data_IF_665112534929
#
_entry.id   IF_665112534929
#
_cell.length_a   1.000
_cell.length_b   1.000
_cell.length_c   1.000
_cell.angle_alpha   90.00
_cell.angle_beta   90.00
_cell.angle_gamma   90.00
#
_symmetry.space_group_name_H-M   'P 1'
#
loop_
_entity.id
_entity.type
_entity.pdbx_description
1 polymer ?
#
# COMPACT_ATOMS: atom_id res chain seq x y z
N UNK A 1 3.80 -70.11 -29.05
CA UNK A 1 4.75 -69.37 -28.52
C UNK A 1 4.31 -67.56 -29.14
N UNK A 2 3.00 -67.69 -29.97
CA UNK A 2 2.73 -66.25 -29.99
C UNK A 2 2.06 -65.33 -29.42
N UNK A 3 0.80 -66.15 -28.31
CA UNK A 3 -0.03 -65.33 -27.47
C UNK A 3 0.61 -64.58 -26.37
N UNK A 4 2.00 -65.16 -25.67
CA UNK A 4 2.51 -64.66 -25.05
C UNK A 4 2.92 -62.98 -24.75
N UNK A 5 3.99 -62.96 -26.52
CA UNK A 5 4.08 -61.93 -26.15
C UNK A 5 3.15 -60.53 -26.75
N UNK A 6 1.97 -61.03 -27.36
CA UNK A 6 1.04 -59.86 -27.39
C UNK A 6 0.57 -59.58 -25.95
N UNK A 7 0.38 -60.42 -24.74
CA UNK A 7 -0.18 -59.72 -23.27
C UNK A 7 1.09 -59.00 -22.74
N UNK A 8 2.35 -58.98 -23.07
CA UNK A 8 3.34 -58.52 -22.46
C UNK A 8 3.46 -57.18 -23.32
N UNK A 9 3.23 -56.84 -24.31
CA UNK A 9 3.11 -55.82 -25.23
C UNK A 9 2.14 -54.95 -24.57
N UNK A 10 1.01 -55.25 -24.10
CA UNK A 10 -0.17 -54.60 -23.76
C UNK A 10 -0.11 -54.24 -22.58
N UNK A 11 0.98 -55.43 -21.51
CA UNK A 11 1.55 -54.66 -20.53
C UNK A 11 2.30 -53.50 -20.23
N UNK A 12 2.96 -53.41 -21.47
CA UNK A 12 4.14 -52.34 -21.63
C UNK A 12 3.76 -50.96 -21.95
N UNK A 13 2.84 -50.90 -22.82
CA UNK A 13 2.02 -49.74 -23.17
C UNK A 13 1.12 -49.44 -22.45
N UNK A 14 0.62 -50.09 -20.98
CA UNK A 14 0.05 -49.56 -19.70
C UNK A 14 0.73 -49.12 -18.76
N UNK A 15 2.08 -49.70 -18.98
CA UNK A 15 3.10 -48.80 -17.95
C UNK A 15 3.19 -47.92 -18.51
N UNK A 16 3.65 -47.53 -19.84
CA UNK A 16 4.38 -46.34 -20.55
C UNK A 16 3.38 -45.31 -20.09
N UNK A 17 1.97 -45.67 -20.55
CA UNK A 17 0.54 -45.04 -20.37
C UNK A 17 0.37 -44.64 -18.98
N UNK A 18 1.10 -44.86 -17.74
CA UNK A 18 1.06 -44.60 -16.42
C UNK A 18 2.25 -43.90 -15.95
N UNK A 19 3.14 -43.78 -16.79
CA UNK A 19 4.60 -42.64 -16.15
C UNK A 19 3.72 -41.40 -16.79
N UNK A 20 2.90 -41.32 -17.56
CA UNK A 20 2.07 -39.91 -17.64
C UNK A 20 0.81 -40.00 -17.15
N UNK A 21 1.29 -39.98 -15.65
CA UNK A 21 0.19 -40.16 -14.50
C UNK A 21 0.00 -38.43 -14.04
N UNK A 22 -1.26 -38.39 -15.28
CA UNK A 22 -1.88 -36.80 -15.61
C UNK A 22 -2.37 -36.35 -13.99
N UNK A 23 -2.10 -35.31 -13.34
CA UNK A 23 -1.81 -34.67 -12.58
C UNK A 23 -3.31 -33.76 -12.76
N UNK A 24 -4.20 -34.60 -13.72
CA UNK A 24 -5.88 -34.05 -14.05
C UNK A 24 -6.68 -34.65 -13.33
N UNK A 25 -6.97 -35.11 -12.46
CA UNK A 25 -7.76 -35.53 -11.52
C UNK A 25 -8.10 -34.67 -10.15
N UNK A 26 -8.98 -34.09 -10.58
CA UNK A 26 -10.18 -33.03 -9.51
C UNK A 26 -9.91 -33.77 -8.33
N UNK A 27 -8.92 -33.58 -7.20
CA UNK A 27 -8.56 -33.72 -6.26
C UNK A 27 -7.70 -32.40 -5.64
N UNK A 28 -8.09 -31.60 -4.59
CA UNK A 28 -7.40 -30.17 -4.39
C UNK A 28 -5.85 -30.93 -3.73
N UNK A 29 -5.38 -31.28 -4.35
CA UNK A 29 -3.73 -31.73 -4.48
C UNK A 29 -2.64 -31.50 -5.26
N UNK A 30 -1.95 -30.50 -4.77
CA UNK A 30 -0.99 -29.72 -5.43
C UNK A 30 0.22 -30.85 -5.49
N UNK A 31 0.65 -31.12 -7.13
CA UNK A 31 1.74 -32.25 -7.38
C UNK A 31 2.96 -31.87 -6.60
N UNK A 32 4.18 -32.52 -6.13
CA UNK A 32 5.49 -32.47 -5.58
C UNK A 32 6.17 -31.83 -6.39
N UNK A 33 7.12 -31.17 -6.29
CA UNK A 33 8.23 -30.60 -7.12
C UNK A 33 9.52 -30.26 -6.83
N UNK A 34 10.84 -30.67 -7.09
CA UNK A 34 11.94 -30.26 -6.91
C UNK A 34 12.87 -29.19 -7.12
N UNK A 35 13.09 -28.04 -6.91
CA UNK A 35 14.16 -27.15 -7.96
C UNK A 35 15.25 -27.39 -7.36
N UNK A 36 16.68 -27.50 -8.33
CA UNK A 36 17.83 -27.12 -7.88
C UNK A 36 18.17 -25.83 -8.18
N UNK A 37 19.41 -25.61 -7.86
CA UNK A 37 20.14 -25.29 -7.52
C UNK A 37 19.15 -23.46 -7.14
N UNK A 38 18.01 -23.48 -6.63
CA UNK A 38 17.21 -22.34 -6.03
C UNK A 38 17.02 -22.67 -4.40
N UNK A 39 16.13 -21.96 -3.97
CA UNK A 39 15.95 -21.78 -2.37
C UNK A 39 14.63 -20.96 -2.35
N UNK A 40 13.92 -21.49 -2.06
CA UNK A 40 12.50 -20.19 -1.57
C UNK A 40 13.05 -19.66 -0.38
N UNK A 41 12.74 -18.05 -0.53
CA UNK A 41 13.42 -17.05 0.24
C UNK A 41 12.87 -16.93 1.85
N UNK A 42 14.17 -16.80 2.62
CA UNK A 42 13.63 -17.13 4.06
C UNK A 42 13.16 -16.76 4.84
N UNK A 43 12.01 -15.65 4.11
CA UNK A 43 11.00 -14.78 4.69
C UNK A 43 9.48 -16.11 5.21
N UNK A 44 9.78 -17.16 4.20
CA UNK A 44 8.69 -18.21 4.38
C UNK A 44 9.04 -19.24 5.41
N UNK A 45 10.26 -19.24 6.13
CA UNK A 45 10.74 -20.18 6.58
C UNK A 45 10.13 -19.96 8.43
N UNK A 46 9.95 -21.55 8.38
CA UNK A 46 8.95 -22.08 9.34
C UNK A 46 9.83 -22.52 10.63
N UNK A 47 11.35 -22.86 10.44
CA UNK A 47 11.92 -23.80 11.20
C UNK A 47 13.25 -24.14 10.66
N UNK A 48 14.40 -23.74 10.86
CA UNK A 48 15.71 -24.44 10.75
C UNK A 48 16.33 -26.33 11.37
N UNK A 49 17.23 -26.03 10.87
CA UNK A 49 17.55 -27.50 11.07
C UNK A 49 19.20 -27.22 10.37
N UNK A 50 19.74 -28.12 11.19
CA UNK A 50 21.62 -28.21 10.70
C UNK A 50 22.00 -29.49 10.76
N UNK A 51 23.14 -29.75 10.52
CA UNK A 51 23.62 -31.14 10.46
C UNK A 51 22.47 -32.25 9.98
N UNK A 52 21.93 -31.97 9.10
CA UNK A 52 20.71 -33.21 8.84
C UNK A 52 21.49 -33.64 7.46
N UNK A 53 20.88 -34.79 7.76
CA UNK A 53 20.72 -35.05 5.52
C UNK A 53 19.41 -34.79 4.98
N UNK A 54 19.22 -34.68 3.63
CA UNK A 54 18.03 -34.94 2.83
C UNK A 54 16.70 -35.51 3.24
N UNK A 55 17.04 -36.69 3.65
CA UNK A 55 16.09 -37.92 4.11
C UNK A 55 15.06 -36.95 5.76
N UNK A 56 16.19 -36.48 6.31
CA UNK A 56 16.30 -36.17 7.91
C UNK A 56 14.94 -34.60 7.40
N UNK A 57 15.35 -33.82 6.04
CA UNK A 57 14.94 -32.73 6.25
C UNK A 57 13.53 -33.15 5.69
N UNK A 58 12.73 -33.92 4.99
CA UNK A 58 11.67 -35.09 4.27
C UNK A 58 11.00 -35.18 6.00
N UNK A 59 11.62 -35.94 6.67
CA UNK A 59 10.74 -36.55 7.57
C UNK A 59 10.22 -35.33 8.82
N UNK A 60 11.27 -34.25 8.66
CA UNK A 60 10.97 -33.07 9.67
C UNK A 60 10.01 -32.27 8.81
N UNK A 61 9.77 -32.04 7.75
CA UNK A 61 8.74 -31.62 7.18
C UNK A 61 7.46 -32.45 7.29
N UNK A 62 7.59 -33.57 6.83
CA UNK A 62 6.47 -34.31 7.14
C UNK A 62 5.68 -34.47 8.47
N UNK A 63 6.47 -34.39 9.22
CA UNK A 63 6.20 -34.85 10.69
C UNK A 63 5.63 -33.11 11.64
N UNK A 64 5.95 -31.85 10.88
CA UNK A 64 5.66 -30.48 10.71
C UNK A 64 4.41 -30.35 10.38
N UNK A 65 3.05 -30.26 10.80
CA UNK A 65 1.75 -30.02 9.97
C UNK A 65 1.80 -28.65 9.60
N UNK A 66 2.38 -27.54 9.89
CA UNK A 66 2.36 -26.54 9.05
C UNK A 66 3.14 -26.16 7.54
N UNK A 67 4.70 -27.68 7.91
CA UNK A 67 5.38 -27.41 6.87
C UNK A 67 5.11 -27.86 5.15
N UNK A 68 5.14 -27.16 4.66
CA UNK A 68 4.86 -27.51 2.75
C UNK A 68 5.61 -27.34 2.44
N UNK A 69 6.68 -26.98 2.02
CA UNK A 69 8.00 -27.29 1.28
C UNK A 69 9.19 -27.22 2.72
N UNK A 70 10.75 -27.17 1.85
CA UNK A 70 11.67 -27.19 2.11
C UNK A 70 13.09 -26.69 1.00
N UNK A 71 13.78 -25.99 1.82
CA UNK A 71 15.70 -25.48 1.54
C UNK A 71 16.08 -26.54 2.41
N UNK A 72 17.05 -27.17 1.25
CA UNK A 72 17.97 -28.43 1.25
C UNK A 72 19.36 -27.88 0.96
N UNK A 73 20.30 -26.69 1.67
CA UNK A 73 21.65 -26.94 1.21
C UNK A 73 22.84 -27.68 1.65
N UNK A 74 23.28 -28.38 0.96
CA UNK A 74 24.71 -29.41 1.24
C UNK A 74 25.90 -28.40 1.75
N UNK A 75 25.97 -29.21 2.51
CA UNK A 75 27.57 -28.70 2.82
C UNK A 75 28.62 -29.82 2.75
N UNK A 76 30.03 -29.27 2.21
CA UNK A 76 31.12 -30.58 1.56
C UNK A 76 31.48 -31.72 2.76
N UNK A 77 30.81 -31.98 3.94
CA UNK A 77 31.19 -32.24 4.83
C UNK A 77 29.77 -33.93 5.52
N UNK A 78 30.19 -35.26 4.99
CA UNK A 78 29.69 -36.03 5.24
C UNK A 78 27.47 -36.14 5.18
N UNK A 79 27.56 -35.63 3.58
CA UNK A 79 26.26 -35.63 3.20
C UNK A 79 25.18 -35.13 3.88
N UNK A 80 25.54 -34.41 5.07
CA UNK A 80 25.14 -33.35 6.07
C UNK A 80 24.16 -32.02 5.51
N UNK A 81 23.77 -31.00 6.00
CA UNK A 81 23.08 -29.78 5.23
C UNK A 81 22.51 -28.85 6.41
N UNK A 82 21.95 -27.87 6.05
CA UNK A 82 21.05 -27.18 6.05
C UNK A 82 19.89 -27.00 5.67
N UNK A 83 18.69 -27.48 6.45
CA UNK A 83 17.38 -27.65 6.09
C UNK A 83 16.47 -26.26 6.64
N UNK A 84 16.17 -25.68 5.92
CA UNK A 84 15.29 -24.79 6.31
C UNK A 84 13.85 -25.12 5.57
N UNK A 85 12.92 -25.96 6.86
CA UNK A 85 11.38 -25.89 6.92
C UNK A 85 10.51 -25.12 6.08
N UNK A 86 9.51 -24.88 5.39
CA UNK A 86 9.13 -23.96 4.64
C UNK A 86 6.88 -23.60 4.83
N UNK A 87 6.43 -22.74 5.40
CA UNK A 87 5.02 -22.64 5.56
C UNK A 87 4.27 -23.04 4.40
N UNK A 88 4.56 -22.81 3.14
CA UNK A 88 4.22 -22.49 2.39
C UNK A 88 4.41 -23.27 1.20
N UNK A 89 3.40 -23.37 -0.18
CA UNK A 89 3.52 -23.79 -0.83
C UNK A 89 3.66 -22.61 -2.25
N UNK A 90 4.85 -23.36 -3.10
CA UNK A 90 5.10 -22.36 -4.83
C UNK A 90 4.41 -22.72 -5.60
N UNK A 91 3.52 -22.20 -6.53
CA UNK A 91 2.82 -22.92 -7.65
C UNK A 91 3.92 -22.84 -8.67
N UNK A 92 4.25 -23.32 -9.72
CA UNK A 92 4.73 -23.93 -11.04
C UNK A 92 5.49 -22.69 -11.33
N UNK A 93 4.42 -21.74 -11.69
CA UNK A 93 4.70 -20.37 -12.41
C UNK A 93 5.19 -19.00 -12.08
N UNK A 94 5.64 -19.74 -10.60
CA UNK A 94 6.69 -18.84 -9.67
C UNK A 94 7.82 -19.84 -9.10
N UNK A 95 8.24 -20.72 -9.81
CA UNK A 95 9.32 -20.91 -9.69
C UNK A 95 10.54 -20.10 -10.85
N UNK A 96 10.50 -20.14 -11.28
CA UNK A 96 11.33 -19.05 -12.44
C UNK A 96 10.53 -17.96 -13.12
N UNK A 97 10.99 -17.39 -14.15
CA UNK A 97 10.95 -15.68 -14.71
C UNK A 97 10.66 -14.19 -13.47
N UNK A 98 10.66 -13.26 -13.88
CA UNK A 98 10.59 -11.79 -13.20
C UNK A 98 10.05 -12.11 -11.23
N UNK A 99 8.59 -13.12 -11.86
CA UNK A 99 8.10 -13.14 -10.55
C UNK A 99 8.21 -14.61 -9.66
N UNK A 100 9.47 -14.66 -10.19
CA UNK A 100 10.02 -16.33 -9.13
C UNK A 100 10.30 -15.92 -7.69
N UNK A 101 9.57 -16.73 -6.92
CA UNK A 101 9.82 -16.44 -5.44
C UNK A 101 11.07 -17.80 -5.11
N UNK A 102 11.63 -18.36 -5.59
CA UNK A 102 13.13 -18.85 -5.67
C UNK A 102 14.05 -18.07 -6.27
N UNK A 103 14.77 -18.10 -5.16
CA UNK A 103 16.74 -17.50 -5.91
C UNK A 103 17.32 -18.11 -6.06
N UNK A 104 18.06 -18.09 -6.97
CA UNK A 104 19.51 -18.74 -7.27
C UNK A 104 19.98 -19.03 -6.04
N UNK A 105 20.56 -20.15 -5.96
CA UNK A 105 21.76 -20.77 -4.44
C UNK A 105 22.17 -21.65 -5.17
N UNK A 106 23.67 -22.08 -5.41
CA UNK A 106 24.21 -22.97 -5.67
C UNK A 106 24.66 -23.76 -4.52
N UNK A 107 24.72 -25.58 -4.65
CA UNK A 107 24.50 -26.61 -4.43
C UNK A 107 23.07 -26.69 -3.16
N UNK A 108 21.88 -25.85 -3.35
CA UNK A 108 20.59 -26.30 -2.70
C UNK A 108 19.53 -26.43 -3.34
N UNK A 109 19.18 -27.02 -3.26
CA UNK A 109 17.49 -27.74 -3.71
C UNK A 109 16.24 -27.14 -2.88
N UNK A 110 15.11 -26.97 -3.88
CA UNK A 110 13.93 -26.14 -3.14
C UNK A 110 13.07 -27.83 -3.14
N UNK A 111 12.60 -28.45 -2.00
CA UNK A 111 12.12 -29.62 -2.13
C UNK A 111 9.68 -29.24 -1.66
N UNK A 112 8.78 -29.37 -2.62
CA UNK A 112 7.32 -29.19 -1.98
C UNK A 112 7.26 -30.97 -1.76
N UNK A 113 6.51 -31.22 -0.87
CA UNK A 113 5.86 -32.70 -0.22
C UNK A 113 4.74 -32.49 -0.75
N UNK A 114 3.95 -33.87 -1.14
CA UNK A 114 2.56 -33.84 -1.53
C UNK A 114 2.19 -33.93 -0.25
N UNK A 115 1.09 -33.28 -0.19
CA UNK A 115 0.11 -33.22 1.19
C UNK A 115 -1.27 -33.15 0.69
N UNK A 116 -2.33 -34.05 1.49
CA UNK A 116 -3.36 -33.78 1.10
C UNK A 116 -4.00 -33.54 2.33
N UNK A 117 -4.93 -32.12 1.94
CA UNK A 117 -5.34 -30.81 2.76
C UNK A 117 -6.98 -30.85 2.80
N UNK A 118 -7.98 -31.24 3.29
CA UNK A 118 -9.47 -30.45 2.66
C UNK A 118 -9.24 -29.33 2.86
N UNK A 119 -8.79 -28.67 3.57
CA UNK A 119 -8.42 -26.94 3.52
C UNK A 119 -8.09 -25.62 2.64
N UNK A 120 -7.44 -26.46 2.23
CA UNK A 120 -6.24 -25.62 0.69
C UNK A 120 -5.37 -25.64 1.27
N UNK A 121 -4.02 -24.86 0.21
CA UNK A 121 -2.85 -25.09 0.77
C UNK A 121 -2.51 -23.46 0.85
N UNK A 122 -1.51 -23.20 1.99
CA UNK A 122 -1.21 -21.30 2.25
C UNK A 122 -0.09 -21.86 1.43
N UNK A 123 -0.78 -20.80 -0.02
CA UNK A 123 0.61 -20.39 -1.44
C UNK A 123 1.34 -19.07 -0.80
N UNK A 124 2.79 -19.60 -1.05
CA UNK A 124 3.82 -18.27 -0.56
C UNK A 124 3.54 -17.03 -1.72
N UNK A 125 2.84 -15.98 -1.22
CA UNK A 125 2.73 -14.97 -2.08
C UNK A 125 4.05 -14.05 -1.35
N UNK A 126 4.92 -13.49 -2.38
CA UNK A 126 5.58 -12.44 -2.36
C UNK A 126 4.61 -11.26 -1.77
N UNK A 127 5.24 -10.95 -0.13
CA UNK A 127 4.30 -9.92 0.57
C UNK A 127 4.36 -8.76 -0.67
N UNK A 128 3.57 -8.09 -0.89
CA UNK A 128 3.18 -6.89 -1.73
C UNK A 128 3.70 -6.03 -0.35
N UNK A 129 5.14 -5.50 -0.49
CA UNK A 129 5.63 -4.54 0.38
C UNK A 129 3.93 -3.77 1.33
N UNK A 130 4.00 -3.77 2.05
CA UNK A 130 3.21 -2.96 2.85
C UNK A 130 3.21 -1.32 1.56
N UNK A 131 1.74 -1.22 1.09
CA UNK A 131 2.06 -0.34 0.09
C UNK A 131 2.52 0.92 1.23
N UNK A 132 3.73 1.68 1.54
CA UNK A 132 3.79 2.54 2.24
C UNK A 132 2.85 3.58 2.36
N UNK A 133 2.52 3.96 3.68
CA UNK A 133 1.30 4.47 4.19
C UNK A 133 1.17 5.45 3.28
N UNK A 134 0.33 4.72 2.55
CA UNK A 134 -0.31 5.66 1.05
C UNK A 134 -1.53 6.55 1.09
N UNK A 135 -0.67 8.09 0.71
CA UNK A 135 -2.06 8.71 0.43
C UNK A 135 -2.96 8.42 0.08
N UNK A 136 -3.98 8.38 0.92
CA UNK A 136 -5.35 7.49 0.78
C UNK A 136 -6.27 8.69 0.33
N UNK A 137 -6.83 8.48 -0.71
CA UNK A 137 -8.46 9.66 -1.17
C UNK A 137 -9.52 9.34 -0.55
N UNK A 138 -9.68 10.42 0.25
CA UNK A 138 -10.85 10.43 1.26
C UNK A 138 -12.03 10.79 0.45
N UNK A 139 -12.51 11.21 -0.44
CA UNK A 139 -13.24 11.83 -1.38
C UNK A 139 -13.84 10.55 -2.55
N UNK A 140 -15.00 10.30 -2.88
CA UNK A 140 -15.57 9.86 -3.98
C UNK A 140 -15.55 10.46 -5.30
N UNK A 141 -15.95 11.87 -5.03
CA UNK A 141 -16.17 12.88 -6.04
C UNK A 141 -16.01 14.01 -5.56
N UNK A 142 -15.55 14.98 -6.39
CA UNK A 142 -14.32 15.93 -5.87
C UNK A 142 -15.12 17.15 -5.14
N UNK A 143 -14.49 17.25 -4.32
CA UNK A 143 -15.15 18.18 -3.25
C UNK A 143 -14.75 19.73 -3.53
N UNK A 144 -15.91 20.71 -3.93
CA UNK A 144 -15.70 22.37 -3.73
C UNK A 144 -15.91 23.03 -2.61
N UNK A 145 -14.67 24.10 -2.42
CA UNK A 145 -15.14 25.03 -1.35
C UNK A 145 -15.47 26.48 -1.96
N UNK A 146 -15.96 26.99 -1.58
CA UNK A 146 -16.15 28.57 -1.97
C UNK A 146 -15.58 29.49 -1.15
N UNK A 147 -15.38 30.73 -1.04
CA UNK A 147 -14.81 31.61 -0.18
C UNK A 147 -15.75 32.52 0.52
N UNK A 148 -16.68 31.28 0.71
CA UNK A 148 -18.52 32.13 1.44
C UNK A 148 -19.09 30.78 2.35
N UNK A 149 -18.45 29.80 2.06
CA UNK A 149 -19.11 28.17 2.73
C UNK A 149 -17.84 27.69 3.02
N UNK A 150 -17.97 26.98 4.38
CA UNK A 150 -17.44 25.62 4.22
C UNK A 150 -17.29 24.29 3.82
N UNK A 151 -15.92 23.40 3.56
CA UNK A 151 -16.69 22.25 3.50
C UNK A 151 -16.40 20.77 4.48
N UNK A 152 -17.47 19.91 4.51
CA UNK A 152 -16.85 18.90 5.24
C UNK A 152 -16.22 17.85 4.51
N UNK A 153 -15.07 16.98 5.02
CA UNK A 153 -14.14 15.73 4.40
C UNK A 153 -14.56 14.72 5.97
N UNK A 154 -15.15 13.18 5.27
CA UNK A 154 -15.45 12.47 6.16
C UNK A 154 -14.51 11.30 5.93
N UNK A 155 -13.86 11.15 7.22
CA UNK A 155 -12.56 10.51 7.05
C UNK A 155 -13.25 8.67 7.00
N UNK A 156 -12.64 8.26 5.91
CA UNK A 156 -13.06 6.88 5.43
C UNK A 156 -12.51 5.89 6.37
N UNK A 157 -11.58 5.55 7.26
CA UNK A 157 -11.01 4.86 7.81
C UNK A 157 -10.70 5.56 8.87
N UNK A 158 -10.39 4.06 10.48
CA UNK A 158 -10.62 5.01 11.98
C UNK A 158 -8.64 4.75 11.82
N UNK A 159 -8.01 5.22 12.57
CA UNK A 159 -6.68 5.12 13.07
C UNK A 159 -5.70 6.50 13.30
N UNK A 160 -4.64 6.67 12.33
CA UNK A 160 -3.51 7.94 13.37
C UNK A 160 -3.42 8.38 11.95
N UNK A 161 -3.30 9.80 11.61
CA UNK A 161 -2.72 10.53 10.13
C UNK A 161 -1.96 11.45 10.92
N UNK A 162 -0.72 11.61 10.07
CA UNK A 162 0.32 12.34 9.95
C UNK A 162 0.45 13.91 9.27
N UNK A 163 -0.09 13.69 7.96
CA UNK A 163 -0.24 14.01 6.91
C UNK A 163 -1.58 14.00 5.84
N UNK A 164 -1.89 15.43 5.52
CA UNK A 164 -2.93 15.91 4.49
C UNK A 164 -2.64 16.36 3.36
N UNK A 165 -3.75 16.37 2.15
CA UNK A 165 -2.70 17.23 0.76
C UNK A 165 -4.54 17.34 0.09
N UNK A 166 -4.40 18.87 -0.80
CA UNK A 166 -5.30 18.61 -1.43
C UNK A 166 -4.94 18.71 -3.07
N UNK A 167 -5.69 17.76 -3.96
CA UNK A 167 -5.31 17.77 -5.52
C UNK A 167 -6.22 18.58 -6.21
N UNK A 168 -5.64 19.45 -6.42
CA UNK A 168 -6.56 20.57 -7.79
C UNK A 168 -7.42 19.40 -8.72
N UNK A 169 -8.27 20.44 -8.95
CA UNK A 169 -9.61 19.81 -9.98
C UNK A 169 -9.66 20.88 -10.82
N UNK A 170 -10.20 21.49 -10.38
CA UNK A 170 -10.73 22.85 -11.09
C UNK A 170 -11.35 24.31 -10.54
N UNK A 171 -11.19 25.54 -10.77
CA UNK A 171 -11.52 26.43 -10.59
C UNK A 171 -10.42 27.49 -10.01
N UNK A 172 -10.98 28.34 -8.98
CA UNK A 172 -9.80 29.44 -8.39
C UNK A 172 -10.52 30.53 -7.32
N UNK A 173 -10.31 30.52 -6.40
CA UNK A 173 -10.71 31.47 -5.45
C UNK A 173 -9.29 32.68 -5.23
N UNK A 174 -10.20 33.73 -4.56
CA UNK A 174 -9.57 35.31 -5.03
C UNK A 174 -9.73 36.28 -3.65
N UNK A 175 -9.23 37.09 -3.33
CA UNK A 175 -9.39 37.92 -2.03
C UNK A 175 -10.24 38.90 -2.50
N UNK A 176 -10.08 39.08 -3.57
CA UNK A 176 -10.58 40.75 -4.91
C UNK A 176 -10.95 40.31 -6.17
N UNK A 177 -12.36 40.05 -6.12
CA UNK A 177 -13.22 40.20 -7.33
C UNK A 177 -12.89 40.93 -8.43
N UNK A 178 -12.10 42.35 -8.02
CA UNK A 178 -12.14 43.33 -9.28
C UNK A 178 -10.88 43.21 -9.65
N UNK A 179 -9.88 42.35 -8.83
CA UNK A 179 -8.25 42.03 -9.93
C UNK A 179 -8.21 40.71 -9.88
N UNK A 180 -7.79 40.31 -11.40
CA UNK A 180 -8.29 38.93 -11.78
C UNK A 180 -6.73 38.11 -11.40
N UNK A 181 -5.12 39.33 -11.21
CA UNK A 181 -4.02 38.42 -10.54
C UNK A 181 -4.35 38.15 -8.99
N UNK A 182 -4.91 38.54 -8.33
CA UNK A 182 -5.45 38.32 -7.11
C UNK A 182 -5.84 37.00 -7.08
N UNK A 183 -6.20 36.32 -8.05
CA UNK A 183 -6.61 34.39 -7.95
C UNK A 183 -5.58 33.43 -8.19
N UNK A 184 -5.78 32.29 -7.05
CA UNK A 184 -5.38 31.08 -7.16
C UNK A 184 -6.00 30.46 -6.95
N UNK A 185 -5.19 29.11 -6.97
CA UNK A 185 -6.11 27.49 -6.13
C UNK A 185 -6.36 27.54 -4.80
N UNK A 186 -5.20 27.91 -3.53
CA UNK A 186 -4.81 27.94 -2.67
C UNK A 186 -5.01 29.40 -1.67
N UNK A 187 -5.01 29.81 -2.50
CA UNK A 187 -5.21 31.32 -1.35
C UNK A 187 -5.17 32.23 -2.82
N UNK A 188 -4.33 33.74 -2.36
CA UNK A 188 -4.94 34.84 -3.15
C UNK A 188 -3.26 35.83 -2.66
N UNK A 189 -3.09 35.99 -4.92
CA UNK A 189 -1.89 36.77 -4.81
C UNK A 189 -1.72 37.86 -4.26
N UNK A 190 -2.88 38.98 -3.98
CA UNK A 190 -2.96 40.03 -3.64
C UNK A 190 -2.87 40.78 -2.08
N UNK A 191 -2.66 41.61 -2.08
CA UNK A 191 -2.92 41.99 -0.75
C UNK A 191 -3.06 43.66 -0.62
N UNK A 192 -4.37 44.34 -0.42
CA UNK A 192 -4.61 45.64 -0.66
C UNK A 192 -4.07 46.15 0.73
N UNK A 193 -3.83 45.34 1.82
CA UNK A 193 -3.89 46.32 2.99
C UNK A 193 -2.37 45.89 3.26
N UNK A 194 -1.33 45.34 2.92
CA UNK A 194 -0.05 45.12 3.13
C UNK A 194 0.44 45.88 1.83
N UNK A 195 1.63 46.32 2.51
CA UNK A 195 2.31 47.68 1.92
C UNK A 195 2.91 47.02 0.62
N UNK A 196 3.19 45.78 0.17
CA UNK A 196 3.61 44.88 -1.26
C UNK A 196 3.54 43.79 -1.78
N UNK A 197 2.83 44.06 -3.07
CA UNK A 197 2.94 43.67 -4.61
C UNK A 197 2.17 42.51 -4.45
N UNK A 198 2.30 41.63 -5.47
CA UNK A 198 1.52 40.20 -5.81
C UNK A 198 2.82 39.56 -5.27
N UNK A 199 2.30 38.37 -5.27
CA UNK A 199 2.94 37.18 -4.51
C UNK A 199 2.20 35.82 -4.54
N UNK A 200 2.52 35.06 -5.09
CA UNK A 200 1.83 33.48 -4.91
C UNK A 200 2.11 33.08 -4.25
N UNK A 201 2.78 33.75 -3.02
CA UNK A 201 2.96 32.06 -1.51
C UNK A 201 1.96 32.62 -0.57
N UNK A 202 1.28 32.99 -0.62
CA UNK A 202 0.07 33.36 0.19
C UNK A 202 -0.97 32.40 0.24
N UNK A 203 -1.24 31.38 1.00
CA UNK A 203 -2.28 30.58 1.09
C UNK A 203 -3.15 30.65 2.58
N UNK A 204 -3.96 29.98 2.26
CA UNK A 204 -4.68 30.95 3.04
C UNK A 204 -7.14 29.99 3.28
N UNK A 205 -5.65 28.17 2.94
CA UNK A 205 -6.31 27.39 3.52
C UNK A 205 -6.79 26.38 5.21
N UNK A 206 -7.75 26.30 5.39
CA UNK A 206 -7.47 25.57 7.08
C UNK A 206 -8.17 24.67 6.98
N UNK A 207 -7.69 23.41 7.43
CA UNK A 207 -8.71 22.47 8.45
C UNK A 207 -8.54 22.23 9.32
N UNK A 208 -9.97 21.88 9.85
CA UNK A 208 -10.15 21.73 11.21
C UNK A 208 -10.86 20.62 11.85
N UNK A 209 -10.94 20.20 12.82
CA UNK A 209 -12.14 19.19 13.26
C UNK A 209 -13.57 20.45 13.80
N UNK A 210 -14.75 19.27 13.70
CA UNK A 210 -15.48 19.97 13.96
C UNK A 210 -16.00 21.53 15.21
N UNK A 211 -15.02 21.02 16.12
CA UNK A 211 -15.35 21.81 17.15
C UNK A 211 -14.46 23.11 16.54
N UNK A 212 -14.03 23.63 15.15
CA UNK A 212 -12.91 24.66 15.14
C UNK A 212 -11.83 24.89 14.89
N UNK A 213 -11.74 23.85 15.99
CA UNK A 213 -10.02 23.37 16.59
C UNK A 213 -9.35 23.34 14.76
N UNK A 214 -7.95 24.07 14.75
CA UNK A 214 -7.19 24.22 13.49
C UNK A 214 -6.18 22.69 14.06
N UNK A 215 -6.43 21.98 12.75
CA UNK A 215 -5.42 20.94 12.41
C UNK A 215 -4.44 21.09 11.82
N UNK A 216 -4.87 21.52 10.33
CA UNK A 216 -4.04 21.72 9.00
C UNK A 216 -3.90 23.82 8.96
N UNK A 217 -2.86 24.28 8.93
CA UNK A 217 -1.39 24.07 8.93
C UNK A 217 -1.42 23.98 10.64
N UNK A 218 -0.17 23.26 11.01
CA UNK A 218 -0.17 22.68 12.44
C UNK A 218 0.49 23.49 13.55
N UNK A 219 1.39 24.72 13.41
CA UNK A 219 1.58 25.33 13.40
C UNK A 219 2.38 26.88 12.61
N UNK A 220 2.21 27.90 12.96
CA UNK A 220 2.37 29.64 11.86
C UNK A 220 0.91 29.76 11.24
N UNK A 221 0.30 30.58 11.97
CA UNK A 221 -0.63 31.67 10.74
C UNK A 221 -2.08 30.61 10.23
N UNK A 222 -3.12 31.41 10.24
CA UNK A 222 -3.19 32.34 10.64
C UNK A 222 -4.11 32.98 12.03
N UNK A 223 -3.95 34.10 12.55
CA UNK A 223 -4.14 34.95 13.73
C UNK A 223 -5.47 35.70 13.17
N UNK A 224 -5.60 36.18 14.12
CA UNK A 224 -6.66 37.82 14.18
C UNK A 224 -6.38 39.28 13.03
N UNK A 225 -4.83 39.11 12.87
CA UNK A 225 -3.91 39.82 12.11
C UNK A 225 -3.16 39.12 10.64
N UNK A 226 -2.95 38.23 10.59
CA UNK A 226 -2.30 37.44 10.02
C UNK A 226 -3.29 36.45 9.15
N UNK A 227 -3.84 36.68 8.09
CA UNK A 227 -5.19 35.73 7.44
C UNK A 227 -4.21 34.51 6.35
N UNK A 228 -3.35 34.84 6.35
CA UNK A 228 -2.50 34.31 5.28
C UNK A 228 -1.10 33.73 6.23
N UNK A 229 -0.84 32.22 5.28
CA UNK A 229 0.32 31.66 5.82
C UNK A 229 1.10 31.19 4.38
N UNK A 230 2.66 30.72 4.20
CA UNK A 230 3.65 30.10 3.65
C UNK A 230 3.78 28.91 3.84
N UNK A 231 3.95 27.86 3.14
CA UNK A 231 4.29 26.49 3.28
C UNK A 231 6.04 26.50 2.14
N UNK A 232 7.57 26.42 2.57
CA UNK A 232 8.42 26.53 1.57
C UNK A 232 8.19 25.86 0.76
N UNK A 233 8.78 26.35 -0.59
CA UNK A 233 8.90 25.65 -1.72
C UNK A 233 7.19 24.97 -2.49
N UNK A 234 6.03 25.98 -1.91
CA UNK A 234 4.75 25.68 -2.67
C UNK A 234 4.65 27.24 -2.77
N UNK A 235 3.45 26.94 -3.54
CA UNK A 235 2.58 28.75 -4.11
C UNK A 235 1.38 28.19 -3.95
N UNK A 236 0.49 29.32 -3.55
CA UNK A 236 -1.44 29.10 -4.74
C UNK A 236 -1.64 28.40 -5.47
N UNK A 237 -0.65 28.18 -6.91
CA UNK A 237 -0.90 27.73 -7.86
C UNK A 237 -0.31 26.65 -8.43
N UNK A 238 -0.07 26.05 -7.08
CA UNK A 238 0.52 24.52 -7.34
C UNK A 238 -0.43 23.55 -7.09
N UNK A 239 -0.68 22.37 -8.11
CA UNK A 239 -1.55 21.37 -8.24
C UNK A 239 -1.67 20.63 -7.28
N UNK A 240 -0.87 20.46 -6.06
CA UNK A 240 -1.53 19.81 -4.73
C UNK A 240 -0.61 20.57 -3.90
N UNK A 241 -1.62 21.15 -2.92
CA UNK A 241 -1.22 21.83 -1.53
C UNK A 241 -0.93 20.69 -0.59
N UNK A 242 0.60 20.52 -0.32
CA UNK A 242 0.96 19.51 1.06
C UNK A 242 1.05 20.42 1.96
N UNK A 243 0.20 19.99 3.51
CA UNK A 243 0.65 20.57 4.66
C UNK A 243 1.82 19.68 4.97
N UNK A 244 2.44 20.82 5.84
CA UNK A 244 3.75 20.34 6.67
C UNK A 244 3.07 19.23 7.68
N UNK A 245 3.78 18.15 7.70
CA UNK A 245 2.79 16.60 8.93
C UNK A 245 3.33 17.18 10.10
N UNK A 246 1.73 16.64 11.17
CA UNK A 246 1.96 16.88 12.13
C UNK A 246 3.05 16.24 12.81
N UNK A 247 3.64 16.85 13.79
CA UNK A 247 4.70 16.33 14.90
C UNK A 247 3.60 15.93 16.00
N UNK A 248 2.76 15.16 16.56
CA UNK A 248 1.91 14.45 16.95
C UNK A 248 0.61 13.86 16.14
N UNK A 249 0.49 12.70 15.66
CA UNK A 249 -0.47 12.15 15.32
C UNK A 249 -1.64 12.40 15.55
N UNK A 250 -2.98 12.95 14.74
CA UNK A 250 -4.45 13.12 14.59
C UNK A 250 -4.70 11.56 15.15
N UNK A 251 -5.53 11.44 16.23
CA UNK A 251 -6.32 9.63 15.97
C UNK A 251 -7.88 10.17 15.44
N UNK A 252 -8.03 9.70 14.35
CA UNK A 252 -9.25 10.24 13.44
C UNK A 252 -10.49 8.74 13.58
N UNK A 253 -11.80 8.97 13.64
CA UNK A 253 -12.70 8.02 13.55
C UNK A 253 -13.52 7.92 12.05
N UNK A 254 -13.15 6.80 12.08
CA UNK A 254 -14.27 6.44 10.34
C UNK A 254 -15.23 7.11 10.59
N UNK A 255 -15.90 7.95 9.70
CA UNK A 255 -17.46 8.50 9.64
C UNK A 255 -16.91 10.36 10.60
N UNK A 256 -16.08 10.33 10.95
CA UNK A 256 -15.60 11.83 11.55
C UNK A 256 -15.33 12.48 10.74
N UNK A 257 -16.04 14.04 10.82
CA UNK A 257 -15.76 15.19 9.93
C UNK A 257 -14.64 15.86 10.21
N UNK A 258 -13.73 16.27 9.29
CA UNK A 258 -12.89 17.46 9.43
C UNK A 258 -13.65 18.54 8.32
N UNK A 259 -13.94 19.81 8.56
CA UNK A 259 -13.84 21.12 7.80
C UNK A 259 -12.83 21.32 7.51
N UNK A 260 -12.56 22.17 6.11
CA UNK A 260 -12.07 22.69 5.14
C UNK A 260 -12.56 23.90 4.76
N UNK A 261 -12.15 25.30 5.35
CA UNK A 261 -12.00 26.38 4.96
C UNK A 261 -10.91 27.46 4.26
N UNK A 262 -11.94 28.51 3.92
CA UNK A 262 -10.95 29.59 3.32
C UNK A 262 -11.27 30.69 4.41
N UNK A 263 -10.05 30.86 5.15
CA UNK A 263 -9.74 31.81 6.40
C UNK A 263 -11.03 32.86 6.54
N UNK A 264 -10.95 33.71 5.89
CA UNK A 264 -12.11 34.43 6.19
C UNK A 264 -13.38 34.32 6.76
N UNK A 265 -13.99 33.17 6.31
CA UNK A 265 -15.01 32.72 7.04
C UNK A 265 -15.24 31.83 7.45
N UNK A 266 -13.94 31.27 8.46
CA UNK A 266 -13.33 31.27 9.92
C UNK A 266 -13.41 31.87 10.38
N UNK A 267 -13.10 33.45 10.44
CA UNK A 267 -12.45 34.40 11.41
C UNK A 267 -13.35 35.11 11.45
N UNK A 268 -15.02 35.33 10.63
CA UNK A 268 -15.73 36.46 10.62
C UNK A 268 -15.63 37.37 10.99
N UNK A 269 -14.95 37.87 9.85
CA UNK A 269 -14.16 39.49 9.42
C UNK A 269 -14.62 40.39 9.02
N UNK A 270 -16.33 39.92 9.08
CA UNK A 270 -16.79 41.50 8.71
C UNK A 270 -16.91 41.62 6.99
N UNK A 271 -17.34 42.97 6.58
CA UNK A 271 -17.52 43.10 4.91
C UNK A 271 -16.53 43.66 4.76
N UNK A 272 -15.75 44.12 5.17
CA UNK A 272 -14.33 44.50 4.58
C UNK A 272 -13.59 43.55 3.59
N UNK A 273 -13.79 42.30 3.96
CA UNK A 273 -13.23 41.45 3.59
C UNK A 273 -14.29 40.66 1.90
N UNK A 274 -15.35 40.96 2.00
CA UNK A 274 -16.52 40.94 1.12
C UNK A 274 -16.43 40.48 -0.31
N UNK A 275 -15.24 40.74 -0.70
CA UNK A 275 -14.96 41.30 -2.24
C UNK A 275 -14.23 39.61 -2.71
N UNK A 276 -14.19 39.00 -1.89
CA UNK A 276 -13.46 37.43 -2.24
C UNK A 276 -14.19 36.72 -2.30
N UNK A 277 -13.99 35.93 -3.52
CA UNK A 277 -14.90 35.54 -4.72
C UNK A 277 -14.36 33.89 -5.18
N UNK A 278 -15.00 32.86 -5.80
CA UNK A 278 -14.82 32.16 -6.44
C UNK A 278 -15.15 30.75 -5.84
N UNK A 279 -14.83 29.33 -6.39
CA UNK A 279 -14.49 28.45 -6.09
C UNK A 279 -13.51 27.86 -6.50
N UNK A 280 -12.84 26.35 -5.93
CA UNK A 280 -12.30 25.48 -6.21
C UNK A 280 -12.28 24.29 -5.92
N UNK A 281 -12.10 23.25 -6.68
CA UNK A 281 -12.47 22.15 -6.71
C UNK A 281 -11.63 21.15 -6.45
N UNK A 282 -11.46 20.24 -5.51
CA UNK A 282 -9.91 19.24 -5.34
C UNK A 282 -11.10 17.93 -4.29
N UNK A 283 -9.56 17.04 -4.76
CA UNK A 283 -9.62 15.48 -4.30
C UNK A 283 -8.95 15.69 -2.43
N UNK A 284 -9.57 15.01 -1.75
CA UNK A 284 -8.70 15.11 -0.72
C UNK A 284 -7.50 13.76 -0.20
N UNK A 285 -6.55 13.95 0.43
CA UNK A 285 -5.65 12.60 0.61
C UNK A 285 -5.19 12.60 1.82
N UNK A 286 -4.97 11.73 2.37
CA UNK A 286 -4.38 11.47 3.81
C UNK A 286 -3.49 10.98 4.34
N UNK A 287 -2.65 10.73 4.96
CA UNK A 287 -1.58 9.89 4.96
C UNK A 287 -1.81 9.34 6.25
N UNK A 288 -2.41 8.03 6.80
CA UNK A 288 -2.21 7.37 7.80
C UNK A 288 -1.04 6.54 8.36
N UNK A 289 -0.49 6.71 9.15
CA UNK A 289 0.90 6.00 10.00
C UNK A 289 0.14 4.76 10.88
N UNK A 290 -0.98 4.74 10.92
CA UNK A 290 -1.33 3.63 11.42
C UNK A 290 -3.07 3.44 10.83
N UNK A 291 -4.02 2.40 10.35
CA UNK A 291 -5.17 1.93 10.07
C UNK A 291 -5.55 1.27 11.46
N UNK A 292 -6.96 1.24 12.02
CA UNK A 292 -7.07 0.51 13.17
C UNK A 292 -8.75 -0.32 12.89
N UNK A 293 -9.07 -0.28 11.11
CA UNK A 293 -10.46 -0.77 11.01
C UNK A 293 -9.70 -2.45 10.32
#
# INVERSE_FOLDING_TARGET
>A
MEFQKQLINRCIVFMILSLHFDCSFKVIGHCPATVKHRILLPKFQLRRLIDTDWLGCIVACDNEPSCFSYNFCFREIEDLGICDLNRCWVEENKHYGKDSLLVYASGCVFQQLPKKISQGFPVCQREEKPKEPRWMKVNLSSICLSTTANVQVVMPASGQVTGMKLAFVSGSITCNKSDPKCAGKWGCSCCKICTRGYTNKRLDIIITNANNNRIFPSNRYPSSHNVWYAIPNQTNEDENLVFPNLTVPLTVKRNEPLVVWYSIHLLDRGPAWSISNGRVCFNVYVFYTKTTD
#
